data_IF_878535166726
#
_entry.id   IF_878535166726
#
_cell.length_a   1.000
_cell.length_b   1.000
_cell.length_c   1.000
_cell.angle_alpha   90.00
_cell.angle_beta   90.00
_cell.angle_gamma   90.00
#
_symmetry.space_group_name_H-M   'P 1'
#
loop_
_entity.id
_entity.type
_entity.pdbx_description
1 polymer ?
#
# COMPACT_ATOMS: atom_id res chain seq x y z
N UNK A 1 37.34 -26.13 6.90
CA UNK A 1 36.05 -26.80 7.99
C UNK A 1 34.99 -25.65 7.63
N UNK A 2 33.73 -25.85 7.12
CA UNK A 2 32.42 -25.52 6.07
C UNK A 2 31.82 -25.02 7.80
N UNK A 3 32.03 -23.90 8.22
CA UNK A 3 30.90 -23.26 9.55
C UNK A 3 29.58 -23.25 8.84
N UNK A 4 28.70 -24.54 9.13
CA UNK A 4 27.29 -23.86 8.58
C UNK A 4 26.64 -22.99 9.71
N UNK A 5 26.86 -21.67 9.48
CA UNK A 5 25.98 -20.43 9.65
C UNK A 5 24.45 -20.82 9.61
N UNK A 6 23.68 -21.20 9.96
CA UNK A 6 22.42 -21.39 10.41
C UNK A 6 22.03 -19.71 10.40
N UNK A 7 20.83 -19.50 8.85
CA UNK A 7 20.64 -18.82 8.80
C UNK A 7 19.43 -17.83 9.46
N UNK A 8 19.78 -16.26 10.07
CA UNK A 8 18.97 -16.10 11.02
C UNK A 8 17.75 -15.20 10.00
N UNK A 9 16.75 -15.45 10.97
CA UNK A 9 15.54 -14.82 10.33
C UNK A 9 14.92 -13.90 11.63
N UNK A 10 14.60 -12.66 11.63
CA UNK A 10 13.98 -11.59 12.08
C UNK A 10 12.50 -11.12 11.51
N UNK A 11 11.81 -11.06 12.57
CA UNK A 11 10.39 -9.93 11.63
C UNK A 11 10.47 -8.94 11.17
N UNK A 12 9.42 -8.78 10.03
CA UNK A 12 9.46 -6.88 9.43
C UNK A 12 8.54 -6.22 10.71
N UNK A 13 9.18 -5.27 10.99
CA UNK A 13 8.55 -3.94 11.56
C UNK A 13 7.33 -3.83 10.75
N UNK A 14 6.03 -3.76 11.14
CA UNK A 14 5.02 -2.90 10.50
C UNK A 14 4.13 -4.15 9.05
N UNK A 15 5.10 -5.42 9.23
CA UNK A 15 4.43 -6.27 8.57
C UNK A 15 4.37 -7.55 8.92
N UNK A 16 2.86 -7.62 9.58
CA UNK A 16 2.66 -8.72 10.36
C UNK A 16 2.81 -10.48 9.09
N UNK A 17 3.55 -11.31 9.99
CA UNK A 17 3.60 -12.51 9.10
C UNK A 17 4.78 -12.63 8.23
N UNK A 18 5.31 -11.51 8.25
CA UNK A 18 6.60 -11.48 7.49
C UNK A 18 7.96 -11.82 8.14
N UNK A 19 9.31 -12.27 7.45
CA UNK A 19 10.10 -12.25 8.04
C UNK A 19 11.37 -11.95 7.21
N UNK A 20 12.50 -11.34 7.74
CA UNK A 20 13.58 -11.19 6.73
C UNK A 20 14.58 -12.21 6.87
N UNK A 21 15.44 -12.42 6.50
CA UNK A 21 16.65 -13.43 6.72
C UNK A 21 17.95 -12.68 6.67
N UNK A 22 19.24 -13.22 7.14
CA UNK A 22 20.84 -12.46 7.23
C UNK A 22 21.47 -12.69 6.07
N UNK A 23 20.33 -13.60 4.82
CA UNK A 23 20.70 -13.80 3.50
C UNK A 23 20.18 -12.72 2.37
N UNK A 24 19.58 -11.82 3.03
CA UNK A 24 18.85 -10.70 2.03
C UNK A 24 17.55 -11.78 1.35
N UNK A 25 16.82 -12.79 2.15
CA UNK A 25 15.84 -13.28 1.36
C UNK A 25 14.89 -12.60 2.57
N UNK A 26 13.23 -12.88 1.86
CA UNK A 26 12.01 -12.59 2.54
C UNK A 26 11.16 -13.64 2.73
N UNK A 27 10.53 -14.13 4.14
CA UNK A 27 9.64 -14.99 3.72
C UNK A 27 8.54 -14.95 4.32
N UNK A 28 7.17 -14.91 3.79
CA UNK A 28 5.66 -14.81 4.28
C UNK A 28 5.19 -16.22 5.17
N UNK A 29 5.05 -16.09 6.42
CA UNK A 29 4.14 -17.57 7.12
C UNK A 29 2.64 -17.23 7.50
N UNK A 30 2.29 -16.50 6.39
CA UNK A 30 1.11 -15.95 6.23
C UNK A 30 -0.10 -17.17 6.21
N UNK A 31 0.36 -17.93 5.29
CA UNK A 31 -0.52 -19.14 5.38
C UNK A 31 0.44 -20.40 5.88
N UNK A 32 -0.41 -21.62 6.09
CA UNK A 32 -0.35 -22.69 6.67
C UNK A 32 1.49 -23.36 5.84
N UNK A 33 1.83 -23.08 4.86
CA UNK A 33 3.20 -23.57 4.26
C UNK A 33 4.25 -21.84 4.31
N UNK A 34 4.96 -21.79 5.02
CA UNK A 34 5.79 -20.70 4.16
C UNK A 34 6.12 -20.65 3.36
N UNK A 35 6.68 -19.04 3.04
CA UNK A 35 7.03 -19.05 1.86
C UNK A 35 8.19 -17.77 1.22
N UNK A 36 9.28 -18.78 1.11
CA UNK A 36 10.26 -17.03 0.44
C UNK A 36 10.00 -16.47 -0.87
N UNK A 37 10.03 -15.31 -0.47
CA UNK A 37 9.58 -14.57 -2.00
C UNK A 37 10.52 -14.31 -2.47
N UNK A 38 10.41 -15.06 -3.74
CA UNK A 38 11.82 -14.72 -4.21
C UNK A 38 12.10 -13.08 -5.39
N UNK A 39 10.52 -12.53 -5.38
CA UNK A 39 10.67 -11.08 -5.86
C UNK A 39 10.55 -11.44 -7.48
N UNK A 40 10.29 -10.15 -8.03
CA UNK A 40 10.63 -10.35 -9.30
C UNK A 40 11.48 -8.50 -9.24
N UNK A 41 12.46 -8.47 -10.51
CA UNK A 41 13.43 -7.71 -10.54
C UNK A 41 12.10 -6.44 -11.05
N UNK A 42 11.90 -5.37 -10.47
CA UNK A 42 11.35 -4.19 -11.17
C UNK A 42 11.87 -3.27 -12.41
N UNK A 43 11.26 -2.42 -13.00
CA UNK A 43 12.13 -1.49 -13.88
C UNK A 43 13.36 -1.01 -13.73
N UNK A 44 13.85 -0.71 -12.25
CA UNK A 44 14.83 0.10 -12.20
C UNK A 44 15.92 -1.32 -11.23
N UNK A 45 15.81 -2.73 -11.44
CA UNK A 45 16.87 -3.59 -11.12
C UNK A 45 16.57 -4.41 -9.57
N UNK A 46 15.57 -3.33 -9.08
CA UNK A 46 15.47 -3.98 -7.36
C UNK A 46 14.14 -4.96 -7.78
N UNK A 47 14.73 -6.05 -6.71
CA UNK A 47 13.53 -7.68 -6.36
C UNK A 47 12.24 -6.47 -5.43
N UNK A 48 11.41 -6.86 -6.07
CA UNK A 48 9.89 -6.01 -5.73
C UNK A 48 9.04 -7.44 -5.40
N UNK A 49 8.11 -7.27 -4.50
CA UNK A 49 6.70 -8.27 -4.44
C UNK A 49 5.28 -7.90 -4.07
N UNK A 50 4.38 -8.09 -5.07
CA UNK A 50 3.02 -7.18 -4.62
C UNK A 50 2.59 -7.37 -2.95
N UNK A 51 1.98 -7.20 -2.15
CA UNK A 51 1.76 -7.10 -1.24
C UNK A 51 0.37 -6.56 -1.02
N UNK A 52 -0.22 -6.32 -1.86
CA UNK A 52 -1.00 -6.05 -1.78
C UNK A 52 -2.88 -6.65 -1.16
N UNK A 53 -2.84 -8.08 -1.52
CA UNK A 53 -3.68 -8.60 -0.77
C UNK A 53 -3.70 -8.55 1.21
N UNK A 54 -2.43 -7.71 1.65
CA UNK A 54 -1.97 -7.85 2.84
C UNK A 54 -1.80 -6.35 3.84
N UNK A 55 -1.66 -5.70 2.75
CA UNK A 55 -1.71 -4.07 3.09
C UNK A 55 -2.89 -3.46 3.29
N UNK A 56 -3.80 -2.38 3.80
CA UNK A 56 -4.51 -2.05 3.22
C UNK A 56 -4.68 -0.79 2.03
N UNK A 57 -3.68 -0.73 1.74
CA UNK A 57 -2.95 0.55 0.38
C UNK A 57 -1.66 -0.52 -0.11
N UNK A 58 -1.55 -1.88 -0.18
CA UNK A 58 -0.38 -2.79 -0.18
C UNK A 58 -0.20 -2.59 -1.68
N UNK A 59 1.21 -2.08 -1.58
CA UNK A 59 2.26 -1.75 -3.02
C UNK A 59 2.77 -2.64 -2.83
N UNK A 60 3.55 -2.37 -4.54
CA UNK A 60 4.57 -3.34 -4.56
C UNK A 60 6.03 -2.47 -3.70
N UNK A 61 6.67 -3.76 -2.90
CA UNK A 61 7.49 -3.67 -1.96
C UNK A 61 8.78 -4.17 -2.45
N UNK A 62 9.79 -3.43 -2.32
CA UNK A 62 11.16 -3.94 -2.66
C UNK A 62 11.51 -5.00 -1.19
N UNK A 63 11.93 -5.97 -2.07
CA UNK A 63 12.16 -6.80 -0.67
C UNK A 63 13.67 -6.76 0.31
N UNK A 64 14.21 -5.52 -0.34
CA UNK A 64 15.17 -5.19 0.21
C UNK A 64 15.24 -4.04 1.76
N UNK A 65 14.26 -3.20 0.99
CA UNK A 65 13.76 -2.71 2.34
C UNK A 65 13.17 -2.97 3.55
N UNK A 66 12.20 -4.28 3.20
CA UNK A 66 12.09 -5.24 4.42
C UNK A 66 12.84 -6.05 4.92
N UNK A 67 14.09 -6.30 4.29
CA UNK A 67 15.76 -6.56 5.38
C UNK A 67 16.10 -5.49 5.77
N UNK A 68 16.29 -4.47 5.33
CA UNK A 68 16.76 -3.15 6.32
C UNK A 68 15.80 -3.14 7.47
N UNK A 69 14.70 -2.98 7.09
CA UNK A 69 14.03 -2.45 8.32
C UNK A 69 13.67 -3.84 9.50
N UNK A 70 14.66 -5.35 9.08
CA UNK A 70 14.23 -6.11 10.12
C UNK A 70 15.45 -6.36 10.89
N UNK A 71 16.50 -5.83 10.00
CA UNK A 71 17.54 -5.50 10.78
C UNK A 71 18.61 -4.64 11.08
N UNK A 72 18.74 -3.50 10.24
CA UNK A 72 18.66 -1.78 10.82
C UNK A 72 17.91 -1.19 10.94
N UNK A 73 16.84 -1.42 10.77
CA UNK A 73 15.53 -0.56 11.17
C UNK A 73 14.88 0.50 10.08
N UNK A 74 14.10 1.55 10.65
CA UNK A 74 13.09 2.29 9.95
C UNK A 74 14.41 3.50 9.60
N UNK A 75 14.18 3.62 8.19
CA UNK A 75 15.18 4.68 7.87
C UNK A 75 15.02 6.34 8.49
N UNK A 76 15.83 6.92 8.52
CA UNK A 76 16.16 7.87 9.47
C UNK A 76 15.21 9.22 9.14
N UNK A 77 15.12 9.20 7.86
CA UNK A 77 13.92 10.11 7.07
C UNK A 77 13.34 9.90 6.32
N UNK A 78 11.84 10.74 5.97
CA UNK A 78 11.29 10.25 4.52
C UNK A 78 12.17 10.65 2.96
N UNK A 79 13.31 11.02 2.90
CA UNK A 79 14.06 10.86 1.81
C UNK A 79 14.99 10.02 2.02
N UNK A 80 15.04 9.24 2.99
CA UNK A 80 16.16 8.27 2.84
C UNK A 80 15.73 7.11 2.28
N UNK A 81 16.69 6.86 1.07
CA UNK A 81 16.60 6.05 0.17
C UNK A 81 17.35 4.29 0.48
N UNK A 82 17.22 3.51 0.23
CA UNK A 82 18.29 2.40 0.69
C UNK A 82 19.43 1.99 -0.25
N UNK A 83 20.39 1.90 0.24
CA UNK A 83 21.91 1.88 -0.02
C UNK A 83 22.11 0.29 -0.31
N UNK A 84 22.63 0.09 -1.27
CA UNK A 84 23.74 -0.94 -1.69
C UNK A 84 24.72 -0.64 -1.96
N UNK A 85 25.46 -1.07 -1.08
CA UNK A 85 26.82 -0.48 -0.67
C UNK A 85 28.40 -1.02 -2.01
N UNK A 86 27.72 -2.19 -2.51
CA UNK A 86 28.47 -2.92 -3.76
C UNK A 86 27.69 -2.58 -5.06
N UNK A 87 26.66 -1.58 -5.06
CA UNK A 87 25.89 -1.06 -5.67
C UNK A 87 25.35 -1.85 -6.90
N UNK A 88 24.95 -3.29 -6.17
CA UNK A 88 24.45 -4.26 -7.07
C UNK A 88 23.08 -4.47 -6.33
N UNK A 89 21.59 -3.71 -7.35
CA UNK A 89 20.28 -4.25 -6.78
C UNK A 89 20.01 -5.58 -6.44
N UNK A 90 20.56 -6.77 -6.57
CA UNK A 90 20.39 -8.17 -6.20
C UNK A 90 20.70 -8.56 -4.88
N UNK A 91 21.93 -7.92 -4.37
CA UNK A 91 22.38 -7.94 -3.15
C UNK A 91 21.76 -7.66 -2.17
N UNK A 92 20.65 -8.30 -2.03
CA UNK A 92 20.40 -7.40 -0.32
C UNK A 92 20.38 -8.24 1.03
N UNK A 93 21.86 -8.76 1.70
CA UNK A 93 22.37 -9.01 2.70
C UNK A 93 22.51 -7.76 3.36
N UNK A 94 22.13 -7.70 4.71
CA UNK A 94 21.96 -6.67 5.50
C UNK A 94 23.38 -6.09 5.54
N UNK A 95 24.28 -6.94 5.84
CA UNK A 95 26.06 -5.91 5.45
C UNK A 95 26.16 -5.18 4.39
N UNK A 96 25.33 -5.49 3.26
CA UNK A 96 25.92 -4.79 2.39
C UNK A 96 24.68 -3.88 2.50
N UNK A 97 23.86 -3.45 2.90
CA UNK A 97 22.46 -2.44 3.08
C UNK A 97 22.70 -0.93 4.35
N UNK A 98 22.34 -0.49 3.74
CA UNK A 98 22.34 1.19 4.98
C UNK A 98 21.26 2.26 4.57
N UNK A 99 20.83 2.88 4.99
CA UNK A 99 20.67 4.02 4.57
C UNK A 99 20.74 5.37 4.73
N UNK A 100 20.94 5.96 3.46
CA UNK A 100 21.41 7.53 3.11
C UNK A 100 20.52 8.43 1.94
N UNK A 101 21.16 9.22 1.47
CA UNK A 101 21.00 9.94 0.66
C UNK A 101 20.33 9.35 -0.72
N UNK A 102 19.99 9.63 -1.95
CA UNK A 102 19.66 9.99 -3.31
C UNK A 102 21.32 9.78 -3.94
N UNK A 103 21.62 10.87 -3.61
CA UNK A 103 23.24 10.61 -3.59
C UNK A 103 24.44 9.66 -3.76
N UNK A 104 24.43 9.25 -2.51
CA UNK A 104 25.29 7.53 -2.04
C UNK A 104 24.72 7.09 -2.63
N UNK A 105 23.24 6.91 -2.75
CA UNK A 105 22.90 5.62 -4.01
C UNK A 105 23.39 5.54 -4.92
N UNK A 106 23.68 6.27 -5.82
CA UNK A 106 24.04 7.31 -7.05
C UNK A 106 25.32 7.03 -6.89
N UNK A 107 26.08 7.26 -6.31
CA UNK A 107 27.61 6.95 -5.93
C UNK A 107 27.81 5.25 -5.44
N UNK A 108 27.23 4.73 -4.83
CA UNK A 108 27.24 3.23 -4.76
C UNK A 108 27.37 2.74 -6.22
N UNK A 109 26.18 3.13 -6.84
CA UNK A 109 26.28 2.70 -8.35
C UNK A 109 27.11 3.02 -9.64
N UNK A 110 27.58 3.90 -9.41
CA UNK A 110 28.72 4.92 -10.04
C UNK A 110 29.92 4.41 -9.60
N UNK A 111 30.21 3.38 -8.59
CA UNK A 111 31.50 2.83 -8.34
C UNK A 111 31.14 1.72 -8.89
N UNK A 112 30.09 0.66 -8.71
CA UNK A 112 29.94 -0.98 -9.33
C UNK A 112 30.51 -0.53 -10.91
N UNK A 113 29.76 0.23 -11.70
CA UNK A 113 30.16 0.52 -13.21
C UNK A 113 31.42 0.69 -13.38
N UNK A 114 32.29 1.64 -12.20
CA UNK A 114 34.09 1.41 -12.75
C UNK A 114 34.22 0.56 -12.36
N UNK A 115 33.94 -0.59 -11.38
CA UNK A 115 34.49 -1.81 -11.01
C UNK A 115 34.30 -2.28 -12.42
N UNK A 116 33.11 -2.72 -12.94
CA UNK A 116 32.24 -3.71 -14.00
C UNK A 116 33.72 -3.17 -15.52
N UNK A 117 33.20 -1.75 -15.40
CA UNK A 117 34.17 -1.05 -16.64
C UNK A 117 36.12 -2.05 -16.59
N UNK A 118 36.32 -2.05 -15.56
CA UNK A 118 37.46 -2.54 -15.05
C UNK A 118 37.87 -3.64 -15.15
N UNK A 119 37.03 -4.18 -15.21
CA UNK A 119 36.87 -6.04 -15.91
C UNK A 119 36.86 -6.16 -16.89
N UNK A 120 36.68 -5.65 -17.88
CA UNK A 120 36.65 -5.71 -19.08
C UNK A 120 34.72 -5.59 -19.58
N UNK A 121 33.84 -4.98 -18.83
CA UNK A 121 32.72 -4.89 -19.32
C UNK A 121 32.37 -3.63 -20.37
N UNK A 122 31.69 -3.44 -21.40
CA UNK A 122 31.62 -2.74 -22.43
C UNK A 122 31.10 -1.46 -21.66
N UNK A 123 32.12 -0.20 -22.63
CA UNK A 123 32.06 1.02 -21.79
C UNK A 123 30.60 1.75 -22.50
N UNK A 124 30.25 1.59 -23.68
CA UNK A 124 29.40 2.14 -24.20
C UNK A 124 28.08 0.99 -24.93
N UNK A 125 27.03 1.84 -25.33
CA UNK A 125 26.33 1.10 -26.04
C UNK A 125 25.63 0.80 -27.19
N UNK A 126 25.33 0.43 -28.02
CA UNK A 126 25.60 0.11 -29.59
C UNK A 126 25.28 1.55 -30.39
N UNK A 127 24.54 2.53 -29.89
CA UNK A 127 24.69 3.83 -30.80
C UNK A 127 25.87 4.59 -29.86
N UNK A 128 26.66 4.42 -29.15
CA UNK A 128 27.89 4.78 -28.81
C UNK A 128 27.89 5.72 -27.39
N UNK A 129 26.98 5.69 -27.14
CA UNK A 129 26.72 6.48 -25.63
C UNK A 129 26.94 6.13 -24.63
N UNK A 130 28.22 6.74 -23.82
CA UNK A 130 29.08 6.20 -22.36
C UNK A 130 28.01 5.62 -20.94
N UNK A 131 28.20 4.21 -20.45
CA UNK A 131 27.67 4.22 -19.44
C UNK A 131 27.77 4.54 -18.23
N UNK A 132 28.50 5.51 -17.74
CA UNK A 132 29.34 6.15 -16.69
C UNK A 132 28.21 6.27 -15.41
N UNK A 133 27.39 6.41 -15.52
CA UNK A 133 26.09 6.74 -14.76
C UNK A 133 25.15 5.13 -15.03
N UNK A 134 24.98 4.63 -15.66
CA UNK A 134 23.85 3.38 -15.89
C UNK A 134 23.46 2.63 -15.01
N UNK A 135 22.24 2.76 -14.67
CA UNK A 135 21.61 1.94 -13.56
C UNK A 135 21.39 0.74 -14.60
N UNK A 136 21.35 -0.08 -13.98
CA UNK A 136 20.83 -1.62 -14.29
C UNK A 136 19.54 -1.71 -14.40
N UNK A 137 18.79 -1.92 -15.44
CA UNK A 137 17.98 -2.28 -16.53
C UNK A 137 16.87 -3.47 -15.89
N UNK A 138 15.97 -3.75 -16.38
CA UNK A 138 15.30 -5.09 -16.30
C UNK A 138 15.91 -5.84 -16.18
N UNK A 139 16.54 -7.10 -15.28
CA UNK A 139 17.37 -8.25 -15.46
C UNK A 139 18.82 -8.32 -15.56
N UNK A 140 19.18 -7.21 -15.41
CA UNK A 140 21.21 -6.55 -14.69
C UNK A 140 21.33 -5.86 -16.06
N UNK A 141 20.68 -5.84 -17.52
CA UNK A 141 21.17 -4.86 -18.43
C UNK A 141 21.82 -3.50 -18.02
N UNK A 142 23.11 -3.13 -18.67
CA UNK A 142 22.96 -1.39 -18.61
C UNK A 142 21.95 -0.53 -19.33
N UNK A 143 21.35 0.11 -18.55
CA UNK A 143 20.92 0.82 -19.35
C UNK A 143 21.25 2.09 -19.78
N UNK A 144 21.28 2.31 -21.16
CA UNK A 144 21.87 3.64 -21.84
C UNK A 144 21.25 4.97 -21.02
N UNK A 145 21.88 6.14 -20.14
CA UNK A 145 20.79 7.11 -19.92
C UNK A 145 20.09 7.99 -20.86
N UNK A 146 21.48 8.63 -22.36
CA UNK A 146 21.10 8.82 -23.63
C UNK A 146 19.66 8.52 -23.86
N UNK A 147 20.28 7.41 -24.21
CA UNK A 147 18.66 6.75 -25.03
C UNK A 147 17.54 6.08 -24.41
N UNK A 148 17.96 6.24 -23.17
CA UNK A 148 16.50 6.19 -21.90
C UNK A 148 15.88 7.43 -21.77
N UNK A 149 16.19 8.84 -22.10
CA UNK A 149 15.87 10.34 -22.04
C UNK A 149 15.55 10.59 -23.28
N UNK A 150 15.55 9.46 -24.40
CA UNK A 150 15.44 10.32 -25.68
C UNK A 150 13.79 9.59 -25.78
N UNK A 151 14.54 8.02 -25.83
CA UNK A 151 12.99 6.93 -25.35
C UNK A 151 11.92 7.75 -24.52
N UNK A 152 12.02 8.46 -23.57
CA UNK A 152 11.11 8.88 -22.89
C UNK A 152 10.49 9.89 -23.44
N UNK A 153 11.03 10.82 -24.09
CA UNK A 153 10.57 12.04 -25.37
C UNK A 153 9.86 11.87 -26.05
N UNK A 154 9.97 10.11 -26.55
CA UNK A 154 9.20 10.06 -27.59
C UNK A 154 8.01 9.02 -27.02
N UNK A 155 7.80 9.24 -25.71
CA UNK A 155 6.30 8.43 -24.82
C UNK A 155 5.44 9.60 -25.69
N UNK A 156 3.99 9.22 -26.28
CA UNK A 156 3.54 10.69 -26.10
C UNK A 156 3.08 11.01 -24.63
N UNK A 157 3.19 11.96 -24.42
CA UNK A 157 3.35 12.74 -22.89
C UNK A 157 1.22 12.16 -22.83
N UNK A 158 1.05 11.95 -22.05
CA UNK A 158 0.01 11.30 -21.24
C UNK A 158 -1.74 12.74 -21.31
N UNK A 159 -0.55 13.69 -21.55
CA UNK A 159 -1.40 15.70 -22.01
C UNK A 159 -2.62 15.58 -22.87
N UNK A 160 -2.11 14.30 -23.80
CA UNK A 160 -3.62 13.91 -24.42
C UNK A 160 -5.09 13.41 -23.68
N UNK A 161 -5.12 13.22 -22.63
CA UNK A 161 -6.35 12.94 -22.02
C UNK A 161 -6.90 14.31 -21.40
N UNK A 162 -6.12 15.38 -21.65
CA UNK A 162 -6.88 16.90 -20.93
C UNK A 162 -7.77 17.69 -22.28
N UNK A 163 -7.07 17.23 -23.11
CA UNK A 163 -7.65 17.72 -24.37
C UNK A 163 -8.42 17.20 -25.34
N UNK A 164 -8.69 15.67 -24.43
CA UNK A 164 -10.24 15.15 -25.60
C UNK A 164 -11.25 15.52 -24.24
N UNK A 165 -11.15 16.00 -22.92
CA UNK A 165 -12.80 16.31 -22.54
C UNK A 165 -13.10 17.01 -22.61
N UNK A 166 -13.09 18.14 -23.75
CA UNK A 166 -14.27 19.18 -24.00
C UNK A 166 -14.96 18.88 -25.26
N UNK A 167 -14.93 17.65 -25.42
CA UNK A 167 -15.50 17.49 -26.83
C UNK A 167 -16.16 15.97 -27.02
N UNK A 168 -16.48 15.45 -25.56
CA UNK A 168 -16.95 14.04 -25.38
C UNK A 168 -18.83 14.59 -25.27
N UNK A 169 -19.56 14.17 -26.44
CA UNK A 169 -21.10 14.33 -25.78
C UNK A 169 -21.54 13.91 -24.77
N UNK A 170 -22.48 14.42 -23.69
CA UNK A 170 -23.01 14.16 -22.52
C UNK A 170 -24.05 12.88 -22.97
N UNK A 171 -23.58 11.91 -22.01
CA UNK A 171 -24.50 10.73 -21.86
C UNK A 171 -25.88 11.09 -20.87
N UNK A 172 -26.66 10.30 -21.71
CA UNK A 172 -28.39 10.78 -21.15
C UNK A 172 -28.32 9.20 -20.68
N UNK A 173 -29.52 9.50 -19.86
CA UNK A 173 -30.03 8.51 -18.96
C UNK A 173 -31.55 8.83 -18.96
N UNK A 174 -32.31 8.18 -18.04
CA UNK A 174 -33.15 8.17 -17.55
C UNK A 174 -34.45 7.97 -16.11
N UNK A 175 -34.40 9.20 -14.90
CA UNK A 175 -35.12 9.09 -13.90
C UNK A 175 -36.02 7.82 -13.56
N UNK A 176 -35.25 6.90 -12.69
CA UNK A 176 -35.97 5.70 -12.52
C UNK A 176 -37.61 5.92 -11.47
N UNK A 177 -37.75 7.43 -10.99
CA UNK A 177 -38.53 7.49 -10.45
C UNK A 177 -39.52 8.47 -10.94
N UNK A 178 -39.51 9.34 -12.19
CA UNK A 178 -39.78 10.22 -13.01
C UNK A 178 -40.11 10.18 -14.24
N UNK A 179 -39.45 9.07 -14.95
CA UNK A 179 -39.14 9.27 -16.64
C UNK A 179 -38.48 10.64 -17.32
N UNK A 180 -38.25 11.26 -16.21
CA UNK A 180 -37.31 12.61 -17.24
C UNK A 180 -35.98 11.98 -17.32
N UNK A 181 -35.22 12.41 -18.62
CA UNK A 181 -34.18 12.28 -19.18
C UNK A 181 -33.02 13.15 -18.67
N UNK A 182 -31.85 12.52 -18.38
CA UNK A 182 -30.55 13.63 -17.53
C UNK A 182 -29.56 13.24 -17.95
N UNK A 183 -29.10 14.54 -18.57
CA UNK A 183 -27.24 14.73 -18.86
C UNK A 183 -26.41 14.25 -17.96
N UNK A 184 -25.24 13.69 -18.31
CA UNK A 184 -24.59 13.06 -17.51
C UNK A 184 -23.90 13.22 -18.26
N UNK A 185 -22.39 13.77 -17.32
CA UNK A 185 -21.06 14.15 -18.01
C UNK A 185 -20.34 12.76 -18.29
N UNK A 186 -19.27 13.01 -19.42
CA UNK A 186 -19.07 12.17 -20.21
C UNK A 186 -18.15 10.93 -19.80
N UNK A 187 -17.45 10.99 -18.16
CA UNK A 187 -17.06 10.36 -17.73
C UNK A 187 -17.70 9.86 -16.41
N UNK A 188 -17.93 8.92 -15.67
CA UNK A 188 -18.36 8.64 -14.06
C UNK A 188 -19.77 7.99 -13.92
N UNK A 189 -20.07 7.69 -13.10
CA UNK A 189 -21.77 7.03 -12.84
C UNK A 189 -22.37 7.61 -13.38
N UNK A 190 -23.28 7.43 -14.04
CA UNK A 190 -24.68 7.87 -14.76
C UNK A 190 -25.16 7.63 -13.71
N UNK A 191 -26.19 9.06 -12.73
CA UNK A 191 -27.34 9.06 -12.95
C UNK A 191 -28.76 8.24 -12.72
N UNK A 192 -28.84 8.20 -12.10
CA UNK A 192 -30.06 6.98 -12.26
C UNK A 192 -31.40 7.76 -11.91
N UNK A 193 -31.38 9.04 -11.38
CA UNK A 193 -32.42 9.74 -10.57
C UNK A 193 -31.78 11.17 -10.84
N UNK A 194 -33.18 11.94 -11.27
CA UNK A 194 -32.74 13.49 -11.57
C UNK A 194 -32.82 14.06 -10.27
N UNK A 195 -32.33 15.68 -10.35
CA UNK A 195 -31.48 16.61 -9.14
C UNK A 195 -32.34 15.93 -7.72
N UNK A 196 -34.36 16.47 -8.32
CA UNK A 196 -35.26 16.75 -7.49
C UNK A 196 -35.00 15.27 -7.02
N UNK A 197 -35.13 13.93 -7.49
CA UNK A 197 -35.44 12.84 -6.63
C UNK A 197 -34.55 12.22 -5.94
N UNK A 198 -33.34 12.59 -6.45
CA UNK A 198 -31.79 12.32 -5.65
C UNK A 198 -32.07 13.34 -4.19
N UNK A 199 -32.33 14.99 -4.20
CA UNK A 199 -31.90 15.35 -3.10
C UNK A 199 -33.28 14.99 -2.36
N UNK A 200 -34.51 14.70 -3.19
CA UNK A 200 -36.03 13.87 -1.89
C UNK A 200 -35.58 12.67 -1.34
N UNK A 201 -34.70 11.87 -1.85
CA UNK A 201 -33.90 10.92 -1.07
C UNK A 201 -33.16 11.05 -0.33
N UNK A 202 -31.88 11.82 -0.67
CA UNK A 202 -30.79 12.14 0.62
C UNK A 202 -31.43 13.08 1.76
N UNK A 203 -32.98 13.53 1.47
CA UNK A 203 -33.69 13.99 2.79
C UNK A 203 -34.38 12.84 3.74
N UNK A 204 -34.74 11.73 2.79
CA UNK A 204 -35.19 10.53 3.61
C UNK A 204 -33.73 9.95 3.74
N UNK A 205 -32.98 9.66 3.89
CA UNK A 205 -31.84 9.13 4.14
C UNK A 205 -31.53 10.14 5.66
N UNK A 206 -31.35 11.78 5.65
CA UNK A 206 -30.81 11.52 6.41
C UNK A 206 -31.65 11.77 7.67
N UNK A 207 -33.33 11.85 7.65
CA UNK A 207 -34.28 11.65 7.95
C UNK A 207 -34.13 10.08 9.00
N UNK A 208 -34.04 9.21 8.06
CA UNK A 208 -34.21 7.89 8.65
C UNK A 208 -32.95 7.67 9.03
N UNK A 209 -31.58 8.37 9.25
CA UNK A 209 -30.64 8.13 10.32
C UNK A 209 -30.81 9.23 11.50
N UNK A 210 -31.25 9.83 11.25
CA UNK A 210 -31.39 11.11 12.56
C UNK A 210 -32.70 10.25 13.25
N UNK A 211 -33.36 9.44 12.99
CA UNK A 211 -34.62 8.57 13.61
C UNK A 211 -34.09 7.59 13.94
N UNK A 212 -32.98 7.34 13.51
CA UNK A 212 -32.23 5.72 14.14
C UNK A 212 -31.14 5.93 15.09
N UNK A 213 -30.51 7.42 14.98
CA UNK A 213 -29.74 8.29 16.10
C UNK A 213 -30.34 8.35 17.36
N UNK A 214 -31.45 8.88 17.16
CA UNK A 214 -32.36 9.10 18.12
C UNK A 214 -32.94 7.91 18.59
N UNK A 215 -33.46 6.82 18.55
CA UNK A 215 -33.85 5.82 18.74
C UNK A 215 -32.37 5.01 19.79
N UNK A 216 -31.04 4.99 19.31
CA UNK A 216 -29.73 4.74 19.84
C UNK A 216 -29.45 5.74 21.08
N UNK A 217 -30.23 6.81 21.11
CA UNK A 217 -29.83 7.71 22.59
C UNK A 217 -31.07 7.45 23.61
N UNK A 218 -32.15 6.83 23.56
CA UNK A 218 -32.99 6.28 24.18
C UNK A 218 -32.72 5.03 24.89
N UNK A 219 -32.68 4.97 26.22
CA UNK A 219 -32.42 3.66 27.41
C UNK A 219 -33.17 2.18 27.01
N UNK A 220 -32.29 1.12 27.42
CA UNK A 220 -33.35 -0.26 26.91
C UNK A 220 -34.05 -0.38 28.45
N UNK A 221 -35.40 -0.38 28.61
CA UNK A 221 -36.31 -0.34 29.18
C UNK A 221 -36.02 -2.04 29.51
N UNK A 222 -35.89 -2.27 31.14
CA UNK A 222 -36.31 -4.21 31.29
C UNK A 222 -36.97 -4.31 32.10
N UNK A 223 -37.34 -5.48 32.81
CA UNK A 223 -38.30 -5.43 34.33
C UNK A 223 -36.90 -6.21 35.07
N UNK A 224 -36.97 -5.71 36.52
CA UNK A 224 -36.20 -6.82 37.62
C UNK A 224 -36.65 -7.96 37.25
N UNK A 225 -35.65 -8.84 37.53
CA UNK A 225 -35.68 -10.45 37.64
C UNK A 225 -36.89 -10.73 38.86
N UNK A 226 -36.30 -10.08 40.00
CA UNK A 226 -36.96 -10.54 41.56
C UNK A 226 -38.22 -10.12 41.70
N UNK A 227 -38.79 -8.64 41.19
CA UNK A 227 -39.46 -7.83 41.32
C UNK A 227 -40.25 -6.84 40.68
N UNK A 228 -40.14 -7.62 39.24
CA UNK A 228 -40.99 -6.49 37.95
C UNK A 228 -40.25 -5.31 38.10
N UNK A 229 -39.71 -4.61 38.51
CA UNK A 229 -39.97 -2.97 38.65
C UNK A 229 -38.71 -2.98 37.29
N UNK A 230 -39.28 -1.52 37.04
CA UNK A 230 -38.83 -1.23 35.53
C UNK A 230 -37.66 -0.98 35.47
N UNK A 231 -36.49 -1.24 34.85
CA UNK A 231 -34.97 -0.97 35.03
C UNK A 231 -34.53 0.01 33.82
N UNK A 232 -34.17 0.92 33.30
CA UNK A 232 -33.41 2.06 32.75
C UNK A 232 -31.85 1.42 32.81
N UNK A 233 -31.85 0.75 31.31
CA UNK A 233 -30.59 0.46 31.33
C UNK A 233 -29.65 1.25 30.29
N UNK A 234 -28.33 1.82 30.38
CA UNK A 234 -27.73 2.47 29.36
C UNK A 234 -27.39 1.56 28.00
N UNK A 235 -27.50 2.04 26.95
CA UNK A 235 -27.29 0.98 25.25
C UNK A 235 -25.81 0.88 25.49
N UNK A 236 -24.89 1.42 25.97
CA UNK A 236 -23.63 0.89 26.06
C UNK A 236 -23.35 -0.12 27.45
N UNK A 237 -22.80 -1.18 27.58
CA UNK A 237 -22.07 -2.10 28.17
C UNK A 237 -23.57 -3.12 28.39
N UNK A 238 -23.40 -4.06 29.64
CA UNK A 238 -24.38 -5.45 30.18
C UNK A 238 -25.98 -4.58 30.39
N UNK A 239 -27.21 -5.00 29.90
CA UNK A 239 -27.84 -4.58 30.49
C UNK A 239 -28.12 -5.59 32.09
N UNK A 240 -28.61 -4.76 33.27
CA UNK A 240 -28.93 -4.95 34.82
C UNK A 240 -30.01 -5.79 34.50
N UNK A 241 -30.04 -6.99 35.02
CA UNK A 241 -31.06 -7.84 35.35
C UNK A 241 -31.65 -7.73 36.39
N UNK A 242 -30.96 -6.70 37.45
CA UNK A 242 -32.28 -6.31 38.89
C UNK A 242 -31.42 -5.12 39.51
N UNK A 243 -32.50 -4.24 39.93
CA UNK A 243 -32.84 -3.13 39.81
C UNK A 243 -31.49 -2.87 41.39
N UNK A 244 -31.17 -1.85 41.68
CA UNK A 244 -30.40 -0.70 42.67
C UNK A 244 -31.14 -1.98 44.06
N UNK A 245 -32.36 -2.25 44.25
CA UNK A 245 -32.73 -2.79 45.51
C UNK A 245 -31.82 -4.32 46.02
N UNK A 246 -31.99 -4.80 44.32
CA UNK A 246 -31.63 -6.09 44.40
C UNK A 246 -30.61 -6.63 43.97
N UNK A 247 -29.84 -5.19 43.97
CA UNK A 247 -28.67 -5.37 42.83
C UNK A 247 -27.24 -5.52 44.07
N UNK A 248 -28.19 -4.76 45.20
CA UNK A 248 -26.92 -4.71 47.01
C UNK A 248 -27.26 -5.99 47.32
N UNK A 249 -27.63 -6.52 47.20
CA UNK A 249 -28.16 -7.99 48.08
C UNK A 249 -27.44 -9.03 47.54
N UNK A 250 -26.61 -9.16 46.24
CA UNK A 250 -26.13 -9.91 46.17
C UNK A 250 -24.31 -9.81 46.35
N UNK A 251 -24.37 -9.02 47.29
CA UNK A 251 -22.30 -9.68 47.74
C UNK A 251 -22.29 -9.80 49.07
N UNK A 252 -22.79 -11.04 49.66
CA UNK A 252 -22.30 -11.81 50.07
C UNK A 252 -21.96 -13.54 49.93
#
# INVERSE_FOLDING_TARGET
MSSHHTEVWRPVPGYLGYEASDQGRVMSRRRNRPRVLDGQPGPCGFRTANLAHDLPNGRNQRLGNLVALAFIGPPPSLDSELRRLDGDPLNDRPDNLAWGTVADVRRDHAARARREESAGASTHCPDGHRYADSWLANYGQRDCPTCRIASQAHKPKQRAALGNRQNRRPRLSVCVDCGITIENGPSGMKATRCPTHRWVRQQHTKSTWAKRLQKTREPRLSACVECGAVINNPRTGRPAKRCPKHRRSAKH
#
